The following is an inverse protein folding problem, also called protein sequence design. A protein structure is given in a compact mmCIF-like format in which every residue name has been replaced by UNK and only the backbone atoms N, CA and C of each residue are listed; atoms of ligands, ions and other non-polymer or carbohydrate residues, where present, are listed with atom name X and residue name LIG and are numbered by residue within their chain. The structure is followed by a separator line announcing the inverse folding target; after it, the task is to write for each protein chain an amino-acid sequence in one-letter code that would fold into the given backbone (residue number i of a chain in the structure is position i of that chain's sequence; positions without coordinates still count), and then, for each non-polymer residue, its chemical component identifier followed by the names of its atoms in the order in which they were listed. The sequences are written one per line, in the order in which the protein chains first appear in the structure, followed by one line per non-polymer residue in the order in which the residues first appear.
data_IF_142344001112
#
_entry.id   IF_142344001112
#
_cell.length_a   1.000
_cell.length_b   1.000
_cell.length_c   1.000
_cell.angle_alpha   90.00
_cell.angle_beta   90.00
_cell.angle_gamma   90.00
#
_symmetry.space_group_name_H-M   'P 1'
#
loop_
_entity.id
_entity.type
_entity.pdbx_description
1 polymer ?
#
# COMPACT_ATOMS: atom_id res chain seq x y z
N UNK A 1 -26.89 -45.07 63.22
CA UNK A 1 -27.81 -44.47 63.47
C UNK A 1 -28.70 -43.61 62.67
N UNK A 2 -29.03 -43.52 62.02
CA UNK A 2 -30.26 -42.86 61.69
C UNK A 2 -29.66 -41.64 60.98
N UNK A 3 -30.08 -40.97 60.00
CA UNK A 3 -31.33 -41.23 58.62
C UNK A 3 -31.08 -40.66 57.34
N UNK A 4 -31.39 -40.74 56.31
CA UNK A 4 -31.27 -40.74 54.72
C UNK A 4 -32.52 -39.61 54.57
N UNK A 5 -32.42 -38.58 54.51
CA UNK A 5 -33.90 -37.36 53.40
C UNK A 5 -32.86 -36.94 52.65
N UNK A 6 -33.71 -37.11 51.39
CA UNK A 6 -33.55 -36.54 50.01
C UNK A 6 -34.47 -35.44 50.00
N UNK A 7 -33.73 -34.28 49.57
CA UNK A 7 -34.75 -32.97 49.28
C UNK A 7 -34.99 -32.82 47.79
N UNK A 8 -35.84 -33.48 47.09
CA UNK A 8 -36.64 -32.94 45.68
C UNK A 8 -36.07 -31.76 45.34
N UNK A 9 -35.54 -32.19 43.99
CA UNK A 9 -35.36 -31.00 42.33
C UNK A 9 -37.20 -30.34 42.64
N UNK A 10 -37.20 -28.88 42.86
CA UNK A 10 -38.08 -28.32 42.27
C UNK A 10 -36.98 -27.56 40.52
N UNK A 11 -38.04 -27.43 39.86
CA UNK A 11 -37.19 -27.22 38.62
C UNK A 11 -38.34 -25.93 38.17
N UNK A 12 -37.72 -24.68 39.01
CA UNK A 12 -38.37 -23.24 38.81
C UNK A 12 -38.05 -22.86 37.32
N UNK A 13 -38.35 -22.84 35.96
CA UNK A 13 -38.09 -22.10 34.73
C UNK A 13 -38.38 -20.99 34.74
N UNK A 14 -37.72 -19.96 35.29
CA UNK A 14 -37.79 -18.65 35.25
C UNK A 14 -37.51 -18.37 33.32
N UNK A 15 -38.66 -18.01 32.84
CA UNK A 15 -38.96 -17.60 31.30
C UNK A 15 -37.93 -16.03 31.25
N UNK A 16 -36.43 -15.99 31.30
CA UNK A 16 -35.92 -14.59 30.73
C UNK A 16 -36.63 -14.42 29.20
N UNK A 17 -37.73 -13.55 28.89
CA UNK A 17 -37.87 -12.89 27.90
C UNK A 17 -36.61 -12.10 27.19
N UNK A 18 -35.82 -12.41 26.50
CA UNK A 18 -34.68 -11.97 25.90
C UNK A 18 -35.23 -10.85 24.94
N UNK A 19 -35.93 -9.32 25.18
CA UNK A 19 -35.81 -8.35 23.96
C UNK A 19 -34.89 -8.25 23.24
N UNK A 20 -34.49 -8.56 22.07
CA UNK A 20 -33.63 -8.40 21.31
C UNK A 20 -34.09 -6.58 21.03
N UNK A 21 -33.24 -5.83 21.33
CA UNK A 21 -33.17 -4.50 20.88
C UNK A 21 -32.53 -4.35 19.81
N UNK A 22 -33.23 -4.96 18.20
CA UNK A 22 -32.70 -4.63 17.17
C UNK A 22 -32.05 -3.20 17.08
N UNK A 23 -30.68 -3.16 17.21
CA UNK A 23 -29.91 -2.02 16.23
C UNK A 23 -30.51 -1.98 14.94
N UNK A 24 -30.99 -0.92 14.50
CA UNK A 24 -30.86 -0.57 13.34
C UNK A 24 -30.15 -0.46 12.21
N UNK A 25 -29.88 -1.74 11.22
CA UNK A 25 -28.31 -1.87 10.31
C UNK A 25 -28.42 -0.18 9.81
N UNK A 26 -27.86 0.54 9.77
CA UNK A 26 -27.24 1.66 8.89
C UNK A 26 -27.50 1.11 7.37
N UNK A 27 -28.32 0.97 6.82
CA UNK A 27 -27.89 1.16 5.56
C UNK A 27 -26.79 1.95 4.83
N UNK A 28 -25.81 1.86 4.20
CA UNK A 28 -25.08 2.64 4.05
C UNK A 28 -25.31 2.17 2.87
N UNK A 29 -26.10 2.72 1.81
CA UNK A 29 -25.71 2.54 0.33
C UNK A 29 -24.80 3.42 -0.26
N UNK A 30 -23.68 2.46 0.00
CA UNK A 30 -22.48 3.00 -0.87
C UNK A 30 -22.37 2.74 -2.50
N UNK A 31 -22.44 3.58 -3.04
CA UNK A 31 -22.61 2.79 -4.42
C UNK A 31 -21.21 2.32 -4.50
N UNK A 32 -21.64 0.20 -5.07
CA UNK A 32 -20.35 -0.57 -4.90
C UNK A 32 -19.53 -0.23 -6.37
N UNK A 33 -18.66 0.66 -6.30
CA UNK A 33 -18.03 0.56 -8.30
C UNK A 33 -17.88 -0.63 -8.48
N UNK A 34 -17.85 -0.99 -9.19
CA UNK A 34 -18.13 -2.41 -10.81
C UNK A 34 -16.03 -2.42 -10.66
N UNK A 35 -15.64 -3.39 -9.78
CA UNK A 35 -14.09 -3.73 -9.59
C UNK A 35 -13.77 -3.70 -10.85
N UNK A 36 -12.77 -3.06 -11.39
CA UNK A 36 -11.74 -3.90 -13.09
C UNK A 36 -12.02 -5.10 -13.15
N UNK A 37 -12.72 -6.03 -14.49
CA UNK A 37 -12.88 -7.17 -14.84
C UNK A 37 -11.86 -7.98 -14.52
N UNK A 38 -10.64 -7.45 -14.50
CA UNK A 38 -9.44 -8.19 -14.22
C UNK A 38 -9.36 -9.01 -13.15
N UNK A 39 -9.95 -8.17 -12.24
CA UNK A 39 -10.07 -8.72 -10.89
C UNK A 39 -11.39 -9.37 -10.32
N UNK A 40 -12.65 -9.15 -10.81
CA UNK A 40 -13.87 -9.69 -10.89
C UNK A 40 -14.45 -11.04 -10.76
N UNK A 41 -13.23 -11.90 -11.53
CA UNK A 41 -13.39 -13.58 -11.31
C UNK A 41 -13.01 -14.07 -10.76
N UNK A 42 -13.47 -15.44 -10.53
CA UNK A 42 -12.81 -16.45 -9.11
C UNK A 42 -11.58 -16.85 -9.99
N UNK A 43 -11.49 -17.24 -11.35
CA UNK A 43 -10.12 -17.16 -11.96
C UNK A 43 -8.89 -16.44 -11.25
N UNK A 44 -9.03 -15.47 -10.41
CA UNK A 44 -7.63 -14.95 -10.19
C UNK A 44 -7.54 -15.64 -8.40
N UNK A 45 -6.61 -16.86 -8.36
CA UNK A 45 -6.31 -17.13 -7.10
C UNK A 45 -5.55 -16.28 -6.42
N UNK A 46 -5.69 -15.20 -5.09
CA UNK A 46 -5.52 -13.91 -4.37
C UNK A 46 -3.99 -13.96 -4.14
N UNK A 47 -3.44 -15.52 -4.28
CA UNK A 47 -1.89 -15.96 -4.06
C UNK A 47 -1.39 -15.70 -4.94
N UNK A 48 -1.72 -15.46 -6.58
CA UNK A 48 -1.03 -14.91 -7.73
C UNK A 48 -1.01 -13.14 -7.62
N UNK A 49 -2.02 -12.54 -6.97
CA UNK A 49 -1.71 -11.01 -6.80
C UNK A 49 -0.66 -10.43 -6.84
N UNK A 50 -0.13 -9.31 -7.72
CA UNK A 50 0.73 -8.77 -7.42
C UNK A 50 0.74 -7.91 -5.99
N UNK A 51 1.46 -7.02 -5.24
CA UNK A 51 1.43 -6.09 -4.82
C UNK A 51 0.07 -5.27 -4.97
N UNK A 52 0.43 -4.47 -6.41
CA UNK A 52 -0.53 -3.29 -6.92
C UNK A 52 -2.11 -4.03 -7.14
N UNK A 53 -1.77 -5.27 -7.69
CA UNK A 53 -3.15 -5.92 -8.03
C UNK A 53 -4.01 -5.67 -6.35
N UNK A 54 -3.48 -6.41 -5.64
CA UNK A 54 -4.48 -6.07 -4.10
C UNK A 54 -4.39 -4.36 -4.12
N UNK A 55 -3.82 -3.57 -3.79
CA UNK A 55 -3.80 -1.80 -4.11
C UNK A 55 -4.98 -1.81 -4.56
N UNK A 56 -5.44 -2.08 -6.30
CA UNK A 56 -6.34 -1.69 -7.05
C UNK A 56 -7.69 -2.35 -6.61
N UNK A 57 -7.36 -3.67 -5.65
CA UNK A 57 -8.76 -4.69 -5.62
C UNK A 57 -9.38 -3.64 -4.07
N UNK A 58 -8.79 -3.25 -3.48
CA UNK A 58 -8.68 -2.59 -1.79
C UNK A 58 -9.41 -1.32 -1.76
N UNK A 59 -8.75 -0.31 -3.59
CA UNK A 59 -8.79 0.94 -3.70
C UNK A 59 -10.37 1.30 -4.11
N UNK A 60 -10.16 0.03 -5.51
CA UNK A 60 -11.80 0.35 -6.34
C UNK A 60 -13.02 -0.38 -5.35
N UNK A 61 -13.05 -0.86 -4.41
CA UNK A 61 -13.82 -1.60 -3.81
C UNK A 61 -14.56 -0.68 -2.95
N UNK A 62 -13.74 0.36 -2.10
CA UNK A 62 -14.15 1.12 -1.37
C UNK A 62 -14.25 3.02 -1.25
N UNK A 63 -14.89 3.49 -2.30
CA UNK A 63 -15.11 4.70 -1.91
C UNK A 63 -15.37 5.72 -0.22
N UNK A 64 -14.75 5.32 0.59
CA UNK A 64 -14.82 6.07 1.67
C UNK A 64 -14.10 7.37 1.33
N UNK A 65 -15.04 8.76 1.07
CA UNK A 65 -14.08 9.97 0.94
C UNK A 65 -13.10 10.49 2.25
N UNK A 66 -11.78 10.48 1.55
CA UNK A 66 -10.90 10.66 2.72
C UNK A 66 -10.61 11.81 2.87
N UNK A 67 -10.92 12.74 4.12
CA UNK A 67 -11.46 14.10 4.19
C UNK A 67 -10.07 14.68 3.83
N UNK A 68 -8.83 13.84 3.65
CA UNK A 68 -7.36 14.98 3.55
C UNK A 68 -7.02 15.07 2.37
N UNK A 69 -7.25 13.85 1.54
CA UNK A 69 -7.17 13.73 -0.15
C UNK A 69 -7.75 14.18 -0.92
N UNK A 70 -7.80 15.12 -1.98
CA UNK A 70 -8.36 15.44 -2.89
C UNK A 70 -8.71 14.61 -4.67
N UNK A 71 -7.60 13.90 -4.52
CA UNK A 71 -7.28 12.90 -5.10
C UNK A 71 -6.35 11.92 -5.58
N UNK A 72 -6.55 11.06 -5.88
CA UNK A 72 -5.36 9.52 -6.28
C UNK A 72 -4.44 9.82 -7.66
N UNK A 73 -3.60 9.63 -8.10
CA UNK A 73 -2.69 9.99 -8.92
C UNK A 73 -2.32 8.31 -8.84
N UNK A 74 -2.26 7.51 -10.09
CA UNK A 74 -2.35 6.41 -10.14
C UNK A 74 -2.56 5.16 -9.47
N UNK A 75 -3.88 6.38 -8.81
CA UNK A 75 -4.93 4.60 -7.75
C UNK A 75 -4.71 5.49 -6.38
N UNK A 76 -3.22 5.23 -6.15
CA UNK A 76 -3.09 5.05 -4.76
C UNK A 76 -1.64 6.15 -4.22
N UNK A 77 -1.61 6.99 -4.81
CA UNK A 77 -0.35 8.19 -5.13
C UNK A 77 -1.15 9.49 -4.71
N UNK A 78 -1.67 9.58 -3.19
CA UNK A 78 -2.82 10.88 -2.57
C UNK A 78 -2.06 12.58 -3.20
N UNK A 79 -2.91 12.62 -3.18
CA UNK A 79 -2.46 14.39 -3.89
C UNK A 79 -3.70 15.17 -2.91
N UNK A 80 -3.14 16.80 -2.66
CA UNK A 80 -4.02 17.50 -2.06
C UNK A 80 -4.02 18.91 -2.67
N UNK A 81 -4.78 18.64 -3.38
CA UNK A 81 -4.78 20.11 -3.88
C UNK A 81 -5.09 21.98 -2.90
N UNK A 82 -4.40 22.55 -2.42
CA UNK A 82 -4.48 23.84 -1.78
C UNK A 82 -4.15 23.43 -0.11
N UNK A 83 -2.81 24.43 0.00
CA UNK A 83 -1.87 24.27 0.98
C UNK A 83 -0.61 24.32 0.41
N UNK A 84 0.33 25.45 1.52
CA UNK A 84 1.51 25.36 1.66
C UNK A 84 2.22 24.01 1.30
N UNK A 85 1.98 22.90 1.40
CA UNK A 85 2.42 21.57 1.18
C UNK A 85 3.45 21.97 0.23
N UNK A 86 4.76 21.49 0.49
CA UNK A 86 5.99 21.56 -0.88
C UNK A 86 5.48 20.31 -1.82
N UNK A 87 4.60 20.48 -2.89
CA UNK A 87 4.29 19.72 -3.75
C UNK A 87 5.50 19.21 -4.55
N UNK A 88 5.96 17.84 -4.25
CA UNK A 88 7.01 17.81 -4.79
C UNK A 88 7.10 16.55 -6.10
N UNK A 89 6.34 17.11 -6.92
CA UNK A 89 5.96 16.63 -8.34
C UNK A 89 7.17 16.75 -9.15
N UNK A 90 7.76 16.06 -10.17
CA UNK A 90 8.56 16.29 -10.39
C UNK A 90 10.36 16.25 -9.90
N UNK A 91 10.72 16.66 -8.63
CA UNK A 91 11.56 16.11 -7.71
C UNK A 91 11.06 15.43 -6.57
N UNK A 92 11.53 14.19 -6.29
CA UNK A 92 11.19 13.89 -5.36
C UNK A 92 11.81 14.18 -4.10
N UNK A 93 11.01 14.61 -3.29
CA UNK A 93 11.25 15.19 -1.87
C UNK A 93 12.02 13.94 -0.95
N UNK A 94 12.64 13.46 -0.74
CA UNK A 94 13.47 12.89 0.07
C UNK A 94 13.45 12.87 1.71
N UNK A 95 13.51 12.55 2.52
CA UNK A 95 13.91 12.26 3.86
C UNK A 95 15.12 12.72 3.67
N UNK A 96 15.01 13.63 4.97
CA UNK A 96 16.30 13.97 5.52
C UNK A 96 17.21 13.13 5.96
N UNK A 97 19.00 13.02 5.53
CA UNK A 97 19.69 12.10 6.29
C UNK A 97 20.55 12.85 7.26
N UNK A 98 20.77 11.53 8.32
CA UNK A 98 21.69 12.12 9.24
C UNK A 98 23.13 12.13 8.82
N UNK A 99 23.12 12.82 10.06
CA UNK A 99 25.08 12.73 9.94
C UNK A 99 25.79 11.73 10.23
N UNK A 100 25.02 10.38 10.34
CA UNK A 100 25.65 9.03 10.89
C UNK A 100 25.42 8.37 9.40
N UNK A 101 24.59 8.75 8.21
CA UNK A 101 24.67 8.47 7.18
C UNK A 101 23.38 7.34 6.97
N UNK A 102 22.54 7.62 7.83
CA UNK A 102 21.24 6.84 8.30
C UNK A 102 20.04 7.62 7.44
N UNK A 103 18.93 7.34 7.14
CA UNK A 103 17.99 8.12 6.94
C UNK A 103 16.40 7.20 8.28
N UNK A 104 16.41 8.32 9.05
CA UNK A 104 15.41 7.82 10.26
C UNK A 104 14.51 8.58 9.89
N UNK A 105 12.96 7.49 9.76
CA UNK A 105 11.52 7.91 9.11
C UNK A 105 11.26 7.68 10.86
N UNK A 106 10.58 8.55 11.44
CA UNK A 106 9.59 8.46 12.24
C UNK A 106 8.27 8.14 11.37
N UNK A 107 7.65 6.95 12.36
CA UNK A 107 6.39 6.61 12.14
C UNK A 107 5.30 6.21 13.64
N UNK A 108 4.31 6.49 13.42
CA UNK A 108 2.60 5.98 14.21
C UNK A 108 2.34 4.96 13.94
N UNK A 109 1.55 4.09 14.14
CA UNK A 109 0.70 3.34 14.13
C UNK A 109 -0.58 3.34 14.52
N UNK A 110 -1.25 3.38 13.99
CA UNK A 110 -3.03 3.25 14.92
C UNK A 110 -3.11 2.34 15.83
N UNK A 111 -3.87 2.65 17.08
CA UNK A 111 -4.15 1.60 18.26
C UNK A 111 -4.87 0.52 17.31
N UNK A 112 -5.59 1.10 16.35
CA UNK A 112 -6.76 0.15 15.56
C UNK A 112 -6.33 -0.96 15.10
N UNK A 113 -5.21 -1.04 14.87
CA UNK A 113 -4.46 -2.17 14.21
C UNK A 113 -3.97 -3.49 15.66
N UNK A 114 -4.69 -4.10 14.89
CA UNK A 114 -4.17 -4.98 15.51
C UNK A 114 -2.83 -5.97 15.72
N UNK A 115 -2.42 -7.30 16.83
CA UNK A 115 -0.95 -7.15 16.79
C UNK A 115 -0.57 -7.93 15.66
N UNK A 116 -1.43 -8.72 14.57
CA UNK A 116 -0.93 -9.22 13.65
C UNK A 116 -1.06 -8.18 12.47
N UNK A 117 -1.43 -7.08 12.30
CA UNK A 117 -1.49 -5.96 11.05
C UNK A 117 -0.39 -5.28 11.63
N UNK A 118 0.19 -5.11 13.15
CA UNK A 118 1.52 -4.58 13.48
C UNK A 118 2.64 -5.21 13.00
N UNK A 119 2.57 -6.67 12.66
CA UNK A 119 3.75 -7.83 12.62
C UNK A 119 4.05 -7.42 10.98
N UNK A 120 2.68 -7.48 10.13
CA UNK A 120 2.25 -7.44 8.81
C UNK A 120 3.21 -6.05 8.25
N UNK A 121 3.19 -4.74 8.92
CA UNK A 121 3.37 -4.00 8.64
C UNK A 121 4.73 -3.96 8.81
N UNK A 122 5.21 -4.05 10.13
CA UNK A 122 6.66 -3.88 10.02
C UNK A 122 7.54 -5.03 9.56
N UNK A 123 6.71 -6.08 9.12
CA UNK A 123 7.76 -6.97 8.02
C UNK A 123 7.50 -6.24 7.09
N UNK A 124 6.86 -5.12 6.39
CA UNK A 124 7.16 -4.49 5.10
C UNK A 124 8.39 -2.97 5.57
N UNK A 125 8.13 -2.58 6.28
CA UNK A 125 9.29 -1.55 6.93
C UNK A 125 11.07 -2.32 7.12
N UNK A 126 10.85 -3.63 7.49
CA UNK A 126 11.95 -4.55 7.63
C UNK A 126 12.31 -4.89 6.17
N UNK A 127 11.40 -5.46 4.71
CA UNK A 127 11.99 -5.08 3.74
C UNK A 127 12.60 -4.00 2.99
N UNK A 128 12.24 -2.72 3.35
CA UNK A 128 12.94 -1.18 2.91
C UNK A 128 14.01 -0.97 3.74
N UNK A 129 14.18 -1.65 4.89
CA UNK A 129 15.19 -1.27 5.86
C UNK A 129 16.61 -2.18 5.27
N UNK A 130 15.99 -3.63 4.79
CA UNK A 130 17.24 -4.80 4.14
C UNK A 130 17.75 -4.35 3.53
N UNK A 131 19.53 -3.51 3.47
CA UNK A 131 20.01 -3.09 2.64
C UNK A 131 19.79 -1.72 1.91
N UNK A 132 19.01 -1.18 2.78
CA UNK A 132 19.42 0.56 2.62
C UNK A 132 19.98 0.71 4.36
N UNK A 133 19.98 2.29 3.86
CA UNK A 133 20.37 3.36 4.97
C UNK A 133 18.84 3.76 5.55
N UNK A 134 17.48 3.44 5.16
CA UNK A 134 16.64 4.11 5.86
C UNK A 134 16.17 3.03 6.71
N UNK A 135 15.79 4.26 8.16
CA UNK A 135 14.79 2.97 9.26
C UNK A 135 14.12 3.94 9.99
N UNK A 136 13.39 3.09 9.87
CA UNK A 136 11.97 3.16 10.64
C UNK A 136 11.62 3.18 12.08
N UNK A 137 11.25 4.52 12.88
CA UNK A 137 11.75 4.95 14.18
C UNK A 137 10.34 4.97 15.09
N UNK A 138 9.82 4.55 16.17
CA UNK A 138 8.92 4.91 16.93
C UNK A 138 8.57 6.26 16.95
N UNK A 139 8.11 7.01 16.56
CA UNK A 139 8.19 8.37 17.05
C UNK A 139 7.83 8.93 18.01
N UNK A 140 8.42 10.07 18.89
CA UNK A 140 8.79 10.24 20.01
C UNK A 140 7.94 12.07 19.75
N UNK A 141 9.08 12.77 19.34
CA UNK A 141 8.70 14.06 19.48
C UNK A 141 9.08 15.06 17.73
N UNK A 142 9.41 14.15 17.03
CA UNK A 142 9.36 14.31 15.33
C UNK A 142 8.44 15.15 15.00
N UNK A 143 8.54 16.31 14.34
CA UNK A 143 7.68 17.35 13.63
C UNK A 143 6.85 16.81 12.01
N UNK A 144 7.73 16.17 11.84
CA UNK A 144 7.84 14.95 10.47
C UNK A 144 7.88 13.82 10.74
N UNK A 145 6.76 13.11 10.47
CA UNK A 145 6.90 11.58 10.59
C UNK A 145 5.34 11.06 10.06
N UNK A 146 5.46 9.80 9.57
CA UNK A 146 4.77 8.67 8.72
C UNK A 146 3.16 8.43 9.94
N UNK A 147 2.06 8.79 9.81
CA UNK A 147 0.67 8.24 10.44
C UNK A 147 0.29 7.03 9.94
N UNK A 148 0.57 6.06 10.08
CA UNK A 148 0.13 4.98 9.71
C UNK A 148 -1.39 4.46 10.09
N UNK A 149 -1.91 4.39 9.31
CA UNK A 149 -3.51 4.37 9.71
C UNK A 149 -4.38 3.35 8.92
N UNK A 150 -5.74 3.14 9.59
CA UNK A 150 -6.54 2.17 8.46
C UNK A 150 -7.86 2.37 8.44
N UNK A 151 -7.15 3.64 7.56
CA UNK A 151 -8.32 4.38 6.94
C UNK A 151 -8.86 3.54 5.42
N UNK A 152 -9.81 4.33 4.43
CA UNK A 152 -10.07 3.58 3.45
C UNK A 152 -8.96 3.45 2.29
N UNK A 153 -8.61 2.33 1.84
CA UNK A 153 -7.94 2.06 0.58
C UNK A 153 -6.05 2.10 0.95
N UNK A 154 -5.29 1.42 0.41
CA UNK A 154 -4.34 1.19 0.29
C UNK A 154 -3.58 2.61 -0.27
N UNK A 155 -3.12 3.30 0.23
CA UNK A 155 -2.30 4.95 -0.46
C UNK A 155 -1.34 5.61 0.34
N UNK A 156 -0.51 6.39 -0.28
CA UNK A 156 0.58 7.12 0.44
C UNK A 156 0.88 7.93 -0.06
N UNK A 157 1.09 9.29 0.33
CA UNK A 157 2.02 10.65 -0.31
C UNK A 157 3.12 10.22 -0.52
N UNK A 158 3.43 11.14 -2.14
CA UNK A 158 4.92 11.09 -2.93
C UNK A 158 6.14 12.06 -1.87
N UNK A 159 6.59 10.89 -1.50
CA UNK A 159 8.17 11.50 -0.52
C UNK A 159 7.80 12.43 0.91
N UNK A 160 8.64 13.01 0.99
CA UNK A 160 8.79 13.87 2.51
C UNK A 160 7.94 15.33 1.93
N UNK A 161 6.58 15.18 3.10
CA UNK A 161 6.14 16.49 2.72
C UNK A 161 5.83 17.54 3.88
N UNK A 162 6.46 17.17 4.97
CA UNK A 162 6.55 18.08 6.71
C UNK A 162 5.65 17.88 6.88
N UNK A 163 5.56 17.81 8.68
CA UNK A 163 4.65 17.48 9.36
C UNK A 163 4.32 16.16 9.51
N UNK A 164 2.97 15.98 10.25
CA UNK A 164 2.28 14.83 10.28
C UNK A 164 1.67 14.24 8.32
N UNK A 165 2.16 13.12 8.44
CA UNK A 165 1.63 12.91 6.64
C UNK A 165 1.35 11.37 6.99
N UNK A 166 -0.03 11.16 6.83
CA UNK A 166 -0.61 9.90 6.90
C UNK A 166 -0.60 9.16 5.37
N UNK A 167 0.20 7.81 5.78
CA UNK A 167 -0.42 6.17 5.06
C UNK A 167 -0.98 5.69 5.13
N UNK A 168 -2.38 5.42 4.60
CA UNK A 168 -2.93 4.13 4.42
C UNK A 168 -2.99 2.71 3.96
N UNK A 169 -3.16 2.41 5.56
CA UNK A 169 -3.04 0.58 5.29
C UNK A 169 -4.42 -0.22 5.72
N UNK A 170 -5.56 0.13 5.16
CA UNK A 170 -6.50 -0.66 5.10
C UNK A 170 -6.90 -1.77 6.26
N UNK A 171 -7.36 -2.21 7.01
CA UNK A 171 -7.59 -3.64 7.66
C UNK A 171 -8.86 -4.26 7.07
N UNK A 172 -9.20 -5.27 6.71
CA UNK A 172 -7.81 -6.58 6.18
C UNK A 172 -7.33 -6.76 5.03
N UNK A 173 -7.75 -5.67 4.19
CA UNK A 173 -7.66 -5.49 2.91
C UNK A 173 -6.39 -4.92 2.30
N UNK A 174 -5.50 -4.46 3.00
CA UNK A 174 -4.35 -4.10 2.32
C UNK A 174 -3.07 -4.82 3.66
N UNK A 175 -3.62 -6.07 4.22
CA UNK A 175 -2.42 -6.25 5.63
C UNK A 175 -1.99 -7.13 4.59
N UNK A 176 -0.43 -7.23 3.86
CA UNK A 176 0.06 -7.84 3.23
C UNK A 176 1.48 -7.48 3.46
N UNK A 177 2.25 -7.46 3.32
CA UNK A 177 3.86 -7.07 3.94
C UNK A 177 3.82 -6.28 2.68
N UNK A 178 3.94 -7.17 1.59
CA UNK A 178 4.48 -5.98 -0.18
C UNK A 178 3.86 -4.70 -0.28
N UNK A 179 2.44 -4.91 0.29
CA UNK A 179 1.21 -3.77 -0.11
C UNK A 179 1.92 -2.33 1.30
N UNK A 180 2.53 -2.91 1.93
CA UNK A 180 3.16 -2.00 3.00
C UNK A 180 4.27 -1.38 2.65
N UNK A 181 5.32 -2.57 1.82
CA UNK A 181 6.34 -2.09 1.77
C UNK A 181 6.53 -0.69 0.03
N UNK A 182 5.30 -1.50 -0.48
CA UNK A 182 4.80 -0.64 -1.68
C UNK A 182 4.52 0.93 -1.05
N UNK A 183 3.75 1.46 -0.46
CA UNK A 183 3.15 2.60 0.05
C UNK A 183 4.23 3.08 0.63
N UNK A 184 4.77 2.26 1.77
CA UNK A 184 6.52 2.43 1.94
C UNK A 184 7.11 3.34 0.73
N UNK A 185 7.60 2.82 -0.01
CA UNK A 185 8.35 3.38 -1.30
C UNK A 185 7.59 4.79 -2.07
N UNK A 186 6.46 4.75 -2.02
CA UNK A 186 5.68 6.01 -2.32
C UNK A 186 6.17 7.37 -1.04
N UNK A 187 5.84 6.71 -0.19
CA UNK A 187 6.37 7.84 0.56
C UNK A 187 7.70 8.06 1.19
N UNK A 188 9.17 6.88 0.49
CA UNK A 188 10.23 7.30 -0.18
C UNK A 188 10.52 8.30 -1.03
N UNK A 189 9.23 8.78 -1.79
CA UNK A 189 9.67 9.28 -3.05
C UNK A 189 9.69 8.41 -4.67
N UNK A 190 9.42 7.16 -4.53
CA UNK A 190 9.24 6.36 -5.75
C UNK A 190 7.67 6.45 -5.88
N UNK A 191 8.10 6.48 -7.39
CA UNK A 191 6.50 6.26 -7.92
C UNK A 191 6.61 4.98 -8.91
N UNK A 192 5.37 4.46 -9.58
CA UNK A 192 5.70 3.47 -9.85
C UNK A 192 6.19 3.17 -11.58
N UNK A 193 6.85 1.73 -11.93
CA UNK A 193 7.87 1.61 -12.52
C UNK A 193 7.17 1.86 -13.79
N UNK A 194 5.85 1.31 -14.46
CA UNK A 194 5.32 1.58 -15.77
C UNK A 194 4.83 3.14 -15.88
N UNK A 195 5.13 3.66 -15.32
CA UNK A 195 4.97 5.30 -15.30
C UNK A 195 6.35 6.24 -15.71
N UNK A 196 7.47 5.55 -15.71
CA UNK A 196 9.32 5.81 -16.53
C UNK A 196 9.09 6.31 -17.74
N UNK A 197 9.83 7.76 -17.84
CA UNK A 197 9.89 8.35 -19.37
C UNK A 197 10.39 7.41 -20.55
N UNK A 198 10.86 6.28 -20.35
CA UNK A 198 11.79 4.98 -20.86
C UNK A 198 10.66 4.18 -20.81
N UNK A 199 9.56 4.05 -20.32
CA UNK A 199 8.80 2.81 -20.16
C UNK A 199 8.26 2.32 -21.48
N UNK A 200 8.14 3.03 -21.84
CA UNK A 200 7.84 2.65 -23.85
C UNK A 200 8.88 1.77 -24.86
N UNK A 201 10.15 2.07 -24.06
CA UNK A 201 11.02 0.80 -24.59
C UNK A 201 11.15 -0.16 -24.27
N UNK A 202 9.90 -0.75 -23.37
CA UNK A 202 9.95 -1.87 -21.95
C UNK A 202 8.93 -2.41 -22.67
N UNK A 203 7.42 -1.46 -22.46
CA UNK A 203 6.04 -2.23 -22.36
C UNK A 203 5.35 -1.38 -23.48
N UNK A 204 4.71 -2.35 -23.98
CA UNK A 204 3.54 -1.55 -24.56
C UNK A 204 1.68 -1.31 -23.66
N UNK A 205 1.47 0.35 -23.61
CA UNK A 205 0.29 0.02 -23.08
C UNK A 205 -1.12 0.02 -24.03
N UNK A 206 -1.38 -0.91 -23.73
CA UNK A 206 -3.10 -1.01 -24.44
C UNK A 206 -4.15 -0.19 -24.07
N UNK A 207 -4.40 1.07 -24.21
CA UNK A 207 -5.16 2.22 -24.21
C UNK A 207 -6.58 1.60 -24.62
N UNK A 208 -7.13 1.07 -25.47
CA UNK A 208 -8.26 0.30 -25.85
C UNK A 208 -8.45 -0.60 -24.39
N UNK A 209 -7.87 -1.25 -23.54
CA UNK A 209 -7.95 -2.25 -22.45
C UNK A 209 -8.53 -1.61 -21.10
N UNK A 210 -8.15 -0.32 -21.13
CA UNK A 210 -7.72 0.77 -19.82
C UNK A 210 -9.06 0.92 -19.30
N UNK A 211 -9.92 0.63 -18.28
CA UNK A 211 -11.25 1.10 -17.96
C UNK A 211 -11.10 2.73 -18.21
N UNK A 212 -11.94 3.70 -18.95
CA UNK A 212 -12.38 5.04 -19.21
C UNK A 212 -11.66 5.66 -17.54
N UNK A 213 -12.06 5.54 -16.81
CA UNK A 213 -11.69 6.82 -15.69
C UNK A 213 -10.23 6.49 -15.14
N UNK A 214 -9.46 5.43 -15.34
CA UNK A 214 -8.11 5.17 -14.75
C UNK A 214 -7.00 5.72 -16.24
N UNK A 215 -7.45 5.98 -17.41
CA UNK A 215 -5.98 6.48 -18.29
C UNK A 215 -5.07 7.38 -17.83
N UNK A 216 -5.55 7.88 -16.69
CA UNK A 216 -4.28 8.80 -16.27
C UNK A 216 -3.36 7.87 -15.41
N UNK A 217 -4.04 7.22 -14.70
CA UNK A 217 -3.00 6.18 -14.07
C UNK A 217 -1.63 5.75 -14.98
N UNK A 218 -1.37 5.41 -15.69
CA UNK A 218 -0.91 4.84 -17.23
C UNK A 218 -0.26 6.52 -17.62
N UNK A 219 -0.13 7.12 -16.98
CA UNK A 219 0.40 8.29 -17.79
C UNK A 219 1.73 8.43 -17.67
N UNK A 220 2.90 8.75 -18.35
CA UNK A 220 4.20 8.86 -17.96
C UNK A 220 3.97 10.08 -17.03
N UNK A 221 5.35 9.64 -15.71
CA UNK A 221 5.14 10.47 -14.49
C UNK A 221 6.79 10.97 -14.72
N UNK A 222 6.67 12.30 -14.86
CA UNK A 222 8.37 13.00 -15.09
C UNK A 222 9.47 13.14 -14.42
N UNK A 223 9.61 11.50 -13.55
CA UNK A 223 10.91 11.47 -12.49
C UNK A 223 12.39 11.45 -13.06
N UNK A 224 13.32 11.22 -12.21
CA UNK A 224 14.64 11.01 -12.92
C UNK A 224 14.25 9.50 -12.51
N UNK A 225 14.66 8.36 -13.18
CA UNK A 225 15.22 7.04 -13.14
C UNK A 225 16.16 6.64 -12.53
N UNK A 226 16.78 7.72 -11.94
CA UNK A 226 18.16 7.15 -10.96
C UNK A 226 19.30 6.27 -11.90
N UNK A 227 19.82 6.50 -13.38
CA UNK A 227 20.31 6.12 -13.96
C UNK A 227 20.11 4.41 -13.80
N UNK A 228 18.96 3.61 -13.53
CA UNK A 228 18.68 2.11 -13.17
C UNK A 228 17.90 1.67 -14.60
N UNK A 229 18.13 0.22 -15.08
CA UNK A 229 17.75 -0.40 -15.86
C UNK A 229 16.55 -0.37 -15.55
N UNK A 230 15.25 -0.68 -16.34
CA UNK A 230 13.86 -0.89 -15.91
C UNK A 230 13.23 -2.44 -15.54
N UNK A 231 12.54 -2.31 -14.71
CA UNK A 231 12.71 -3.38 -13.91
C UNK A 231 10.97 -4.03 -13.46
N UNK A 232 10.67 -5.05 -14.57
CA UNK A 232 9.73 -5.64 -14.68
C UNK A 232 9.32 -6.77 -13.03
N UNK A 233 10.31 -7.07 -12.66
CA UNK A 233 10.08 -7.47 -10.99
C UNK A 233 9.74 -6.12 -9.99
N UNK A 234 9.73 -5.36 -10.45
CA UNK A 234 9.64 -4.17 -9.07
C UNK A 234 8.06 -4.43 -8.43
N UNK A 235 8.27 -3.86 -6.62
CA UNK A 235 7.40 -3.80 -6.60
C UNK A 235 6.25 -2.71 -6.36
N UNK A 236 6.74 -1.76 -7.25
CA UNK A 236 6.14 -0.62 -8.00
C UNK A 236 5.82 -0.59 -9.25
N UNK A 237 5.78 -1.75 -9.81
CA UNK A 237 5.35 -1.83 -11.17
C UNK A 237 3.81 -2.76 -10.90
N UNK A 238 2.92 -2.03 -12.15
CA UNK A 238 1.58 -2.63 -12.38
C UNK A 238 1.51 -3.91 -12.69
N UNK A 239 0.69 -4.80 -12.45
CA UNK A 239 0.36 -5.95 -12.88
C UNK A 239 -0.20 -6.12 -14.57
N UNK A 240 -0.22 -7.32 -15.07
CA UNK A 240 -0.45 -6.86 -16.66
C UNK A 240 -1.74 -6.39 -16.88
N UNK A 241 -3.09 -7.04 -15.85
CA UNK A 241 -4.72 -6.65 -16.06
C UNK A 241 -4.41 -5.39 -15.31
N UNK A 242 -3.98 -4.52 -14.81
CA UNK A 242 -4.13 -3.19 -14.08
C UNK A 242 -5.09 -2.59 -14.87
N UNK A 243 -6.48 -2.59 -13.63
CA UNK A 243 -7.20 -1.21 -14.43
C UNK A 243 -8.00 -2.30 -15.48
N UNK A 244 -7.91 -3.07 -15.98
CA UNK A 244 -8.39 -3.71 -17.41
C UNK A 244 -10.18 -3.60 -17.10
N UNK A 245 -10.96 -3.18 -18.24
CA UNK A 245 -12.07 -3.45 -18.40
C UNK A 245 -12.55 -4.30 -18.91
N UNK A 246 -12.10 -5.21 -19.98
CA UNK A 246 -12.74 -6.53 -19.74
C UNK A 246 -12.13 -7.81 -19.37
N UNK A 247 -10.46 -7.89 -18.74
CA UNK A 247 -10.18 -8.33 -18.01
C UNK A 247 -8.54 -9.09 -19.54
N UNK A 248 -8.89 -8.51 -20.73
CA UNK A 248 -7.52 -8.68 -21.12
C UNK A 248 -6.72 -7.62 -20.49
N UNK A 249 -4.91 -7.62 -21.09
CA UNK A 249 -3.86 -7.29 -20.49
C UNK A 249 -4.14 -5.93 -20.62
N UNK A 250 -3.61 -4.87 -20.37
CA UNK A 250 -3.34 -3.53 -20.04
C UNK A 250 -2.20 -2.90 -20.53
N UNK A 251 -0.98 -3.74 -20.27
CA UNK A 251 0.61 -3.46 -19.85
C UNK A 251 0.89 -5.19 -20.50
N UNK A 252 1.62 -5.07 -22.00
CA UNK A 252 2.17 -6.22 -22.15
C UNK A 252 4.00 -6.00 -22.70
N UNK A 253 4.69 -6.79 -21.98
CA UNK A 253 6.18 -6.72 -22.25
C UNK A 253 6.57 -6.87 -23.85
N UNK A 254 7.56 -5.93 -24.60
CA UNK A 254 7.58 -5.99 -26.25
C UNK A 254 8.38 -6.76 -25.89
N UNK A 255 9.99 -7.15 -25.60
CA UNK A 255 10.50 -8.33 -25.66
C UNK A 255 10.21 -9.80 -25.51
N UNK A 256 9.67 -9.73 -24.27
CA UNK A 256 8.96 -11.44 -24.29
C UNK A 256 8.07 -11.68 -23.25
N UNK A 257 6.88 -12.46 -24.01
CA UNK A 257 5.32 -12.20 -23.08
C UNK A 257 4.96 -12.87 -22.43
N UNK A 258 6.16 -14.10 -21.49
CA UNK A 258 6.75 -14.77 -20.70
C UNK A 258 7.22 -13.79 -19.74
N UNK A 259 7.58 -12.77 -19.46
CA UNK A 259 7.92 -12.35 -18.45
C UNK A 259 7.00 -11.80 -17.33
N UNK A 260 6.68 -12.42 -15.94
CA UNK A 260 6.06 -12.08 -15.01
C UNK A 260 6.27 -10.65 -14.32
N UNK A 261 5.55 -9.59 -13.87
CA UNK A 261 5.82 -8.16 -13.84
C UNK A 261 4.89 -8.10 -12.69
N UNK A 262 5.21 -7.17 -11.87
CA UNK A 262 5.20 -6.94 -10.46
C UNK A 262 5.16 -8.18 -10.51
N UNK A 263 5.88 -7.80 -8.44
CA UNK A 263 5.81 -8.68 -7.31
C UNK A 263 5.20 -8.90 -6.03
N UNK A 264 4.92 -9.48 -5.61
CA UNK A 264 3.65 -9.71 -4.29
C UNK A 264 4.27 -9.32 -3.09
N UNK A 265 5.94 -9.66 -2.67
CA UNK A 265 6.07 -9.81 -1.30
C UNK A 265 7.43 -9.15 -0.58
N UNK A 266 8.57 -9.00 -1.79
CA UNK A 266 9.64 -8.33 -1.13
C UNK A 266 9.99 -7.15 -2.22
N UNK A 267 11.12 -6.32 -2.12
CA UNK A 267 11.42 -5.36 -2.98
C UNK A 267 12.56 -6.12 -3.79
N UNK A 268 12.33 -5.42 -4.65
CA UNK A 268 13.35 -6.11 -6.15
C UNK A 268 15.24 -5.71 -5.52
N UNK A 269 15.86 -6.75 -6.26
CA UNK A 269 17.70 -5.75 -5.88
C UNK A 269 17.86 -4.27 -6.55
N UNK A 270 16.90 -4.12 -7.56
CA UNK A 270 16.88 -2.65 -8.63
C UNK A 270 15.78 -1.47 -7.50
N UNK A 271 14.89 -2.33 -6.84
CA UNK A 271 14.26 -1.16 -5.99
C UNK A 271 14.69 -1.08 -4.60
N UNK A 272 15.81 -1.77 -4.03
CA UNK A 272 16.46 -1.63 -2.89
C UNK A 272 17.90 -0.72 -3.39
N UNK A 273 18.35 -0.51 -4.78
CA UNK A 273 19.37 0.09 -5.42
C UNK A 273 18.74 1.30 -5.82
N UNK A 274 17.89 1.83 -5.95
CA UNK A 274 16.86 3.08 -6.13
C UNK A 274 16.87 3.74 -4.82
N UNK A 275 16.80 3.19 -3.48
CA UNK A 275 17.09 4.02 -2.61
C UNK A 275 18.13 4.17 -2.00
N UNK A 276 19.10 3.58 -2.36
CA UNK A 276 20.21 3.60 -2.25
C UNK A 276 21.13 4.86 -3.01
N UNK A 277 20.81 4.85 -4.20
CA UNK A 277 21.07 5.86 -5.32
C UNK A 277 19.79 7.16 -4.75
N UNK A 278 19.42 6.90 -4.33
CA UNK A 278 18.25 8.36 -3.77
C UNK A 278 18.80 9.13 -2.61
N UNK A 279 18.87 8.23 -1.67
CA UNK A 279 19.38 8.62 -0.57
C UNK A 279 20.87 8.32 0.20
N UNK A 280 21.92 8.29 -1.03
CA UNK A 280 23.06 8.05 -1.47
C UNK A 280 23.80 7.44 -0.35
N UNK A 281 23.11 6.28 0.05
CA UNK A 281 23.67 5.18 1.46
C UNK A 281 25.02 5.24 0.73
N UNK A 282 25.68 5.22 1.84
CA UNK A 282 26.80 4.62 1.69
C UNK A 282 27.09 2.94 1.52
N UNK A 283 28.20 2.63 0.76
CA UNK A 283 28.65 1.48 1.06
C UNK A 283 29.23 1.20 2.40
N UNK A 284 28.14 0.36 2.90
CA UNK A 284 29.32 -0.41 4.20
C UNK A 284 30.39 -1.49 3.59
N UNK A 285 31.36 -0.24 3.50
CA UNK A 285 32.56 -1.49 3.15
C UNK A 285 33.30 -0.96 5.01
N UNK A 286 32.55 -2.15 5.72
CA UNK A 286 33.15 -2.59 6.82
C UNK A 286 34.98 -2.91 6.23
N UNK A 287 35.81 -1.54 6.65
CA UNK A 287 37.30 -2.42 6.79
C UNK A 287 37.08 -3.40 7.52
N UNK A 288 37.18 -4.30 7.09
CA UNK A 288 37.80 -5.81 7.82
C UNK A 288 39.46 -5.15 7.76
N UNK A 289 39.90 -4.59 9.24
CA UNK A 289 41.11 -4.90 9.52
C UNK A 289 41.42 -5.94 10.51
#
# INVERSE_FOLDING_TARGET
MMDVTVASLLCVTVLYSCSTSATPAQHYSGIYKRLPRGYSDDRIIRSEMTATDQIIEANELRTAEVPEVTSFRDGDIAVTTGGRSKVCFARSCPWSKSVDGYVYIAYRLSPDYSSLDQRIIKAGMDEVETGTCVRFVPRTHQRDYLDIQPLSGCWSYLGHRGGRQTLSLQSPDCMWSGVASHELMHALGFVHEQSRVDRDKYVTIKWDNILKGHLKSFEIFKTNNLDTPYDYGSIMHFGMNAYSEDGDPTIVPKRNKTIKMGQRTILSALDRMKINKLYNCGCSCTTAL
#
